data_IF_228329838583
#
_entry.id   IF_228329838583
#
_cell.length_a   1.000
_cell.length_b   1.000
_cell.length_c   1.000
_cell.angle_alpha   90.00
_cell.angle_beta   90.00
_cell.angle_gamma   90.00
#
_symmetry.space_group_name_H-M   'P 1'
#
loop_
_entity.id
_entity.type
_entity.pdbx_description
1 polymer ?
#
# COMPACT_ATOMS: atom_id res chain seq x y z
N UNK A 1 0.70 -23.53 11.51
CA UNK A 1 2.13 -22.97 11.15
C UNK A 1 2.38 -22.43 11.10
N UNK A 2 3.74 -21.59 11.72
CA UNK A 2 3.69 -20.58 12.22
C UNK A 2 4.05 -19.74 10.77
N UNK A 3 3.86 -18.00 11.13
CA UNK A 3 4.56 -16.83 10.14
C UNK A 3 5.51 -17.25 9.21
N UNK A 4 7.02 -17.51 9.91
CA UNK A 4 8.20 -17.70 9.78
C UNK A 4 7.84 -19.13 8.50
N UNK A 5 7.35 -19.96 9.31
CA UNK A 5 6.91 -21.49 8.26
C UNK A 5 6.25 -20.99 6.62
N UNK A 6 5.36 -20.46 6.59
CA UNK A 6 4.43 -19.81 5.51
C UNK A 6 5.47 -18.87 4.78
N UNK A 7 6.28 -17.94 5.46
CA UNK A 7 7.08 -17.64 4.70
C UNK A 7 8.28 -18.35 3.59
N UNK A 8 8.75 -19.68 4.37
CA UNK A 8 9.61 -20.46 4.03
C UNK A 8 8.82 -20.99 2.71
N UNK A 9 7.48 -21.41 3.10
CA UNK A 9 6.73 -22.40 1.69
C UNK A 9 6.38 -21.98 0.69
N UNK A 10 6.41 -20.09 1.10
CA UNK A 10 6.15 -19.26 0.01
C UNK A 10 7.01 -18.86 -1.00
N UNK A 11 8.32 -18.93 0.06
CA UNK A 11 9.51 -18.52 -1.26
C UNK A 11 10.15 -19.78 -1.81
N UNK A 12 9.56 -20.64 -0.94
CA UNK A 12 9.99 -22.24 -1.75
C UNK A 12 9.41 -22.38 -2.97
N UNK A 13 8.02 -22.65 -2.96
CA UNK A 13 7.18 -23.06 -3.66
C UNK A 13 6.61 -21.68 -5.07
N UNK A 14 7.46 -20.65 -4.47
CA UNK A 14 7.32 -19.35 -5.70
C UNK A 14 7.73 -19.64 -6.99
N UNK A 15 6.85 -18.96 -8.13
CA UNK A 15 7.48 -19.17 -9.96
C UNK A 15 9.26 -18.30 -9.84
N UNK A 16 9.90 -18.97 -9.79
CA UNK A 16 11.29 -18.69 -10.22
C UNK A 16 11.55 -17.84 -11.64
N UNK A 17 10.84 -18.37 -12.65
CA UNK A 17 10.68 -17.16 -13.42
C UNK A 17 10.11 -15.86 -13.24
N UNK A 18 9.18 -15.94 -12.90
CA UNK A 18 8.61 -14.59 -12.64
C UNK A 18 9.34 -13.72 -11.30
N UNK A 19 10.43 -13.81 -10.56
CA UNK A 19 11.15 -13.48 -9.63
C UNK A 19 11.80 -11.57 -10.24
N UNK A 20 12.03 -11.24 -11.22
CA UNK A 20 11.86 -10.50 -11.94
C UNK A 20 11.18 -9.33 -12.37
N UNK A 21 9.77 -10.07 -13.00
CA UNK A 21 8.98 -9.01 -12.74
C UNK A 21 7.91 -8.87 -11.30
N UNK A 22 8.10 -9.79 -10.81
CA UNK A 22 7.28 -9.20 -9.05
C UNK A 22 8.13 -8.51 -8.54
N UNK A 23 9.68 -8.36 -8.60
CA UNK A 23 10.40 -7.18 -8.28
C UNK A 23 9.99 -5.98 -8.97
N UNK A 24 10.00 -5.88 -9.97
CA UNK A 24 9.70 -4.81 -10.73
C UNK A 24 8.31 -4.17 -10.50
N UNK A 25 7.28 -4.95 -10.46
CA UNK A 25 5.92 -4.93 -10.03
C UNK A 25 5.89 -3.78 -8.22
N UNK A 26 6.78 -4.74 -7.60
CA UNK A 26 6.82 -3.85 -5.98
C UNK A 26 7.63 -2.24 -6.38
N UNK A 27 8.10 -1.93 -7.46
CA UNK A 27 8.90 -0.76 -7.34
C UNK A 27 7.98 -0.03 -8.05
N UNK A 28 7.08 -0.59 -8.90
CA UNK A 28 5.81 0.73 -9.22
C UNK A 28 4.83 1.26 -8.44
N UNK A 29 5.17 1.05 -7.21
CA UNK A 29 3.75 1.01 -6.35
C UNK A 29 3.94 2.79 -6.29
N UNK A 30 5.02 3.13 -5.79
CA UNK A 30 5.51 4.61 -5.81
C UNK A 30 4.88 5.32 -7.43
N UNK A 31 5.68 4.68 -8.16
CA UNK A 31 4.87 5.23 -9.43
C UNK A 31 3.20 5.47 -9.93
N UNK A 32 2.60 4.14 -9.50
CA UNK A 32 1.28 4.13 -9.87
C UNK A 32 0.69 5.27 -8.66
N UNK A 33 0.84 5.46 -7.40
CA UNK A 33 0.92 6.82 -6.70
C UNK A 33 1.03 7.57 -7.28
N UNK A 34 2.12 8.02 -8.31
CA UNK A 34 2.39 9.49 -8.53
C UNK A 34 1.51 9.64 -10.02
N UNK A 35 1.33 8.53 -10.85
CA UNK A 35 0.15 8.08 -11.64
C UNK A 35 -1.26 8.86 -11.77
N UNK A 36 -2.00 8.23 -10.58
CA UNK A 36 -3.18 8.53 -9.87
C UNK A 36 -3.23 9.68 -9.59
N UNK A 37 -2.24 10.33 -8.51
CA UNK A 37 -1.96 11.67 -8.13
C UNK A 37 -2.53 12.49 -9.74
N UNK A 38 -1.38 12.43 -10.66
CA UNK A 38 -1.51 12.87 -12.19
C UNK A 38 -2.88 13.01 -12.66
N UNK A 39 -3.07 11.50 -12.75
CA UNK A 39 -4.65 11.51 -13.48
C UNK A 39 -5.81 12.43 -12.42
N UNK A 40 -5.95 12.53 -11.59
CA UNK A 40 -7.33 13.44 -10.46
C UNK A 40 -6.22 14.91 -10.75
N UNK A 41 -5.00 15.42 -10.87
CA UNK A 41 -4.94 16.77 -11.24
C UNK A 41 -5.23 17.09 -12.56
N UNK A 42 -4.93 16.04 -13.69
CA UNK A 42 -5.89 16.39 -15.45
C UNK A 42 -6.95 16.31 -14.84
N UNK A 43 -7.98 15.84 -14.56
CA UNK A 43 -9.04 15.61 -14.05
C UNK A 43 -9.95 16.63 -13.70
N UNK A 44 -9.34 17.66 -12.66
CA UNK A 44 -9.67 18.34 -11.22
C UNK A 44 -9.56 19.62 -12.09
N UNK A 45 -8.32 20.10 -12.62
CA UNK A 45 -7.64 21.35 -13.11
C UNK A 45 -8.02 21.55 -14.36
N UNK A 46 -7.45 20.37 -15.35
CA UNK A 46 -7.61 20.87 -16.84
C UNK A 46 -9.15 20.73 -17.72
N UNK A 47 -9.17 18.98 -17.48
CA UNK A 47 -10.41 19.01 -17.55
C UNK A 47 -11.99 19.58 -17.13
N UNK A 48 -11.56 19.67 -15.49
CA UNK A 48 -12.38 20.15 -14.44
C UNK A 48 -14.08 19.36 -14.91
N UNK A 49 -13.45 18.16 -15.00
CA UNK A 49 -14.76 16.89 -15.07
C UNK A 49 -15.19 16.49 -13.37
N UNK A 50 -14.14 16.10 -13.04
CA UNK A 50 -14.01 15.78 -11.28
C UNK A 50 -14.16 17.15 -10.66
N UNK A 51 -14.37 17.18 -9.42
CA UNK A 51 -14.12 18.14 -8.13
C UNK A 51 -12.44 18.12 -7.76
N UNK A 52 -12.23 19.26 -6.81
CA UNK A 52 -10.77 19.28 -6.53
C UNK A 52 -11.08 18.40 -5.18
N UNK A 53 -11.77 18.62 -4.21
CA UNK A 53 -12.26 17.50 -3.53
C UNK A 53 -11.39 16.14 -3.31
N UNK A 54 -11.74 15.67 -5.28
CA UNK A 54 -11.25 14.37 -4.88
C UNK A 54 -9.29 13.87 -4.70
N UNK A 55 -8.97 15.09 -5.24
CA UNK A 55 -7.25 14.93 -5.32
C UNK A 55 -6.85 15.14 -4.18
N UNK A 56 -7.76 16.19 -3.13
CA UNK A 56 -7.22 16.66 -1.85
C UNK A 56 -7.72 15.30 -0.79
N UNK A 57 -8.85 14.97 -1.13
CA UNK A 57 -9.18 13.62 -0.26
C UNK A 57 -7.79 12.39 -0.67
N UNK A 58 -7.48 12.10 -2.11
CA UNK A 58 -6.65 10.83 -2.21
C UNK A 58 -5.33 11.61 -1.68
N UNK A 59 -5.03 12.69 -1.38
CA UNK A 59 -3.16 13.08 -0.82
C UNK A 59 -3.37 12.82 0.48
N UNK A 60 -4.66 13.72 1.29
CA UNK A 60 -4.82 13.40 2.52
C UNK A 60 -4.60 12.00 3.27
N UNK A 61 -5.06 11.25 2.51
CA UNK A 61 -5.43 9.70 2.83
C UNK A 61 -3.84 9.05 2.74
N UNK A 62 -3.51 9.48 1.71
CA UNK A 62 -2.12 8.76 1.50
C UNK A 62 -0.97 9.39 2.62
N UNK A 63 -1.12 11.04 2.91
CA UNK A 63 -0.24 11.55 3.86
C UNK A 63 -0.23 11.19 5.09
N UNK A 64 -1.59 10.88 5.53
CA UNK A 64 -1.95 9.81 6.98
C UNK A 64 -1.63 8.32 7.13
N UNK A 65 -1.66 7.58 6.40
CA UNK A 65 -0.96 6.53 5.87
C UNK A 65 0.87 7.08 5.98
N UNK A 66 1.10 7.67 5.61
CA UNK A 66 2.72 7.45 5.67
C UNK A 66 3.03 8.03 6.77
N UNK A 67 2.91 8.80 7.26
CA UNK A 67 2.71 9.28 8.79
C UNK A 67 2.38 8.45 9.93
N UNK A 68 1.02 7.55 9.87
CA UNK A 68 1.07 6.64 10.43
C UNK A 68 2.31 5.04 10.24
N UNK A 69 2.46 5.19 9.35
CA UNK A 69 3.34 4.01 9.04
C UNK A 69 4.55 4.58 9.56
N UNK A 70 5.38 5.20 9.29
CA UNK A 70 6.38 6.08 10.20
C UNK A 70 6.21 5.74 11.59
N UNK A 71 5.59 6.45 12.27
CA UNK A 71 5.23 6.89 13.88
C UNK A 71 4.95 4.80 14.03
N UNK A 72 4.37 4.19 13.23
CA UNK A 72 4.29 2.59 14.10
C UNK A 72 5.84 1.63 14.11
N UNK A 73 6.07 2.19 12.70
CA UNK A 73 7.78 1.28 12.65
C UNK A 73 8.65 1.78 13.43
N UNK A 74 8.67 3.14 14.11
CA UNK A 74 9.46 3.75 14.95
C UNK A 74 9.00 3.13 16.27
N UNK A 75 7.98 3.05 16.91
CA UNK A 75 7.07 2.90 17.97
C UNK A 75 7.41 1.30 18.20
N UNK A 76 7.21 0.75 17.22
CA UNK A 76 6.91 -1.27 17.30
C UNK A 76 8.35 -1.63 16.92
N UNK A 77 8.91 -1.34 16.16
CA UNK A 77 10.60 -1.62 15.65
C UNK A 77 11.26 -3.37 15.55
N UNK A 78 9.38 -3.81 15.38
CA UNK A 78 9.36 -5.08 14.82
C UNK A 78 10.31 -5.30 13.57
N UNK A 79 11.45 -6.39 13.97
CA UNK A 79 12.30 -7.17 13.28
C UNK A 79 11.65 -8.28 11.59
N UNK A 80 12.49 -7.47 10.74
CA UNK A 80 12.22 -7.85 9.27
C UNK A 80 12.27 -9.86 9.13
N UNK A 81 11.23 -10.42 8.84
CA UNK A 81 11.63 -11.85 8.55
C UNK A 81 12.88 -12.80 8.44
N UNK A 82 13.19 -11.67 7.49
CA UNK A 82 14.87 -12.16 6.80
C UNK A 82 16.20 -11.79 7.80
N UNK A 83 16.09 -11.37 8.88
CA UNK A 83 16.83 -11.41 9.67
C UNK A 83 16.68 -12.35 11.08
N UNK A 84 15.74 -13.01 11.19
CA UNK A 84 15.06 -13.42 12.17
C UNK A 84 15.04 -14.97 11.80
N UNK A 85 14.28 -15.58 10.17
CA UNK A 85 13.95 -16.47 10.00
C UNK A 85 14.66 -17.23 9.41
N UNK A 86 15.54 -18.13 9.81
CA UNK A 86 16.73 -19.17 9.21
C UNK A 86 15.82 -19.68 7.94
N UNK A 87 16.88 -19.79 7.05
CA UNK A 87 16.56 -20.25 5.91
C UNK A 87 15.88 -18.91 4.98
N UNK A 88 15.09 -17.81 5.32
CA UNK A 88 14.11 -16.91 4.68
C UNK A 88 15.47 -15.94 4.14
N UNK A 89 15.03 -16.24 2.54
CA UNK A 89 16.06 -14.97 1.82
C UNK A 89 15.71 -13.56 1.46
N UNK A 90 16.45 -12.64 1.69
CA UNK A 90 15.97 -10.86 1.41
C UNK A 90 15.94 -10.79 -0.01
N UNK A 91 15.01 -10.64 -0.75
CA UNK A 91 14.85 -10.34 -1.98
C UNK A 91 14.48 -9.18 -2.46
N UNK A 92 13.98 -8.48 -1.87
CA UNK A 92 14.27 -6.73 -2.50
C UNK A 92 14.54 -5.96 -1.03
N UNK A 93 14.61 -4.75 -1.14
CA UNK A 93 15.28 -3.91 -0.31
C UNK A 93 14.53 -3.98 1.16
N UNK A 94 14.37 -3.51 2.19
CA UNK A 94 13.56 -3.44 3.31
C UNK A 94 14.68 -2.71 4.61
N UNK A 95 14.31 -1.83 4.76
CA UNK A 95 14.69 -1.01 5.69
C UNK A 95 14.63 -1.99 6.83
N UNK A 96 14.80 -1.17 8.48
CA UNK A 96 15.18 -2.03 9.96
C UNK A 96 13.46 -2.54 10.27
N UNK A 97 12.65 -1.85 10.31
CA UNK A 97 10.98 -1.89 11.24
C UNK A 97 10.39 -2.27 9.85
N UNK A 98 9.58 -4.14 10.21
CA UNK A 98 9.27 -4.84 9.05
C UNK A 98 7.62 -3.82 9.49
N UNK A 99 6.80 -4.23 10.67
CA UNK A 99 5.41 -3.34 11.05
C UNK A 99 5.41 -2.17 10.96
N UNK A 100 4.19 -1.52 10.36
CA UNK A 100 3.29 -2.31 9.06
C UNK A 100 3.58 -2.31 7.85
N UNK A 101 3.57 -3.28 6.98
CA UNK A 101 3.69 -3.14 5.51
C UNK A 101 3.42 -1.97 5.05
N UNK A 102 4.26 -0.81 4.45
CA UNK A 102 4.26 0.40 3.72
C UNK A 102 3.61 0.12 2.12
N UNK A 103 4.37 -0.61 1.28
CA UNK A 103 3.57 -0.88 0.12
C UNK A 103 2.41 -1.30 0.24
N UNK A 104 1.86 -2.16 1.28
CA UNK A 104 1.07 -2.57 1.40
C UNK A 104 -0.10 -1.54 1.48
N UNK A 105 0.13 -0.85 2.95
CA UNK A 105 -0.13 0.58 3.12
C UNK A 105 -0.99 1.63 2.26
N UNK A 106 0.38 1.59 1.39
CA UNK A 106 0.13 2.88 0.19
C UNK A 106 -0.83 2.49 -0.69
N UNK A 107 -0.58 1.30 -1.45
CA UNK A 107 -1.61 0.13 -2.63
C UNK A 107 -2.88 0.50 -1.92
N UNK A 108 -2.98 -0.04 -0.65
CA UNK A 108 -4.91 -0.50 -0.12
C UNK A 108 -5.15 1.02 0.08
N UNK A 109 -4.53 2.09 0.27
CA UNK A 109 -4.92 3.64 0.59
C UNK A 109 -5.60 3.90 -0.61
N UNK A 110 -4.90 3.82 -1.77
CA UNK A 110 -4.94 4.20 -3.25
C UNK A 110 -6.54 3.20 -3.77
N UNK A 111 -6.69 1.90 -3.12
CA UNK A 111 -7.43 1.20 -3.51
C UNK A 111 -8.71 1.63 -2.91
N UNK A 112 -8.91 1.83 -1.50
CA UNK A 112 -9.79 2.34 -0.72
C UNK A 112 -10.40 3.45 -0.86
N UNK A 113 -9.29 4.52 -1.37
CA UNK A 113 -9.91 5.91 -1.63
C UNK A 113 -10.37 5.45 -2.77
N UNK A 114 -10.08 5.27 -4.11
CA UNK A 114 -10.56 5.26 -5.30
C UNK A 114 -12.42 4.52 -5.28
N UNK A 115 -12.17 3.31 -4.44
CA UNK A 115 -13.45 2.52 -3.83
C UNK A 115 -14.65 3.34 -3.62
N UNK A 116 -14.43 4.30 -2.79
CA UNK A 116 -15.25 5.22 -2.13
C UNK A 116 -15.71 6.54 -3.00
N UNK A 117 -14.70 6.59 -3.74
CA UNK A 117 -15.20 7.61 -5.19
C UNK A 117 -16.50 7.26 -5.85
N UNK A 118 -16.77 5.58 -5.90
CA UNK A 118 -17.65 5.31 -6.75
C UNK A 118 -17.99 5.14 -7.89
N UNK A 119 -16.92 6.13 -8.91
CA UNK A 119 -16.61 6.55 -10.14
C UNK A 119 -15.54 5.73 -10.60
N UNK A 120 -14.75 5.30 -10.25
CA UNK A 120 -13.54 4.65 -11.00
C UNK A 120 -13.86 3.06 -10.95
N UNK A 121 -14.87 2.25 -11.45
CA UNK A 121 -14.88 0.88 -11.07
C UNK A 121 -13.75 0.01 -11.64
N UNK A 122 -13.63 0.02 -13.11
CA UNK A 122 -12.46 -0.83 -13.69
C UNK A 122 -11.49 -0.85 -12.81
N UNK A 123 -11.08 0.46 -12.94
CA UNK A 123 -9.74 0.71 -11.80
C UNK A 123 -9.84 0.44 -10.49
N UNK A 124 -10.47 0.57 -9.97
CA UNK A 124 -10.74 -0.10 -8.49
C UNK A 124 -10.48 -1.53 -8.42
N UNK A 125 -11.02 -2.56 -9.94
CA UNK A 125 -10.62 -4.14 -9.96
C UNK A 125 -9.54 -4.40 -10.23
N UNK A 126 -8.99 -3.24 -10.79
CA UNK A 126 -7.62 -3.75 -11.34
C UNK A 126 -6.73 -3.53 -10.54
N UNK A 127 -6.95 -2.04 -9.57
CA UNK A 127 -5.96 -2.20 -8.44
C UNK A 127 -6.74 -3.16 -6.98
N UNK A 128 -7.14 -3.51 -7.04
CA UNK A 128 -7.58 -4.97 -5.79
C UNK A 128 -6.51 -6.05 -6.27
N UNK A 129 -6.42 -6.56 -7.62
CA UNK A 129 -5.73 -7.33 -7.81
C UNK A 129 -4.09 -6.88 -7.66
N UNK A 130 -3.78 -5.87 -8.30
CA UNK A 130 -2.42 -5.45 -8.06
C UNK A 130 -2.05 -5.03 -6.43
N UNK A 131 -3.01 -4.83 -5.78
CA UNK A 131 -2.64 -4.54 -4.27
C UNK A 131 -2.69 -5.97 -3.68
N UNK A 132 -3.53 -7.62 -4.12
CA UNK A 132 -2.72 -8.37 -3.51
C UNK A 132 -2.05 -9.28 -4.04
N UNK A 133 -1.54 -8.43 -5.13
CA UNK A 133 -0.27 -9.30 -5.89
C UNK A 133 0.70 -8.39 -5.10
N UNK A 134 1.18 -6.97 -4.66
CA UNK A 134 2.06 -6.01 -4.34
C UNK A 134 2.07 -6.60 -2.51
N UNK A 135 0.91 -7.24 -1.97
CA UNK A 135 0.66 -7.67 -0.83
C UNK A 135 1.79 -9.32 -0.60
N UNK A 136 1.20 -10.09 -1.56
CA UNK A 136 2.17 -11.61 -2.10
C UNK A 136 3.71 -10.99 -2.04
N UNK A 137 3.91 -10.28 -3.15
CA UNK A 137 5.24 -9.79 -3.21
C UNK A 137 6.12 -9.69 -2.22
N UNK A 138 5.90 -8.68 -1.37
CA UNK A 138 5.88 -8.58 0.19
C UNK A 138 6.47 -9.94 0.99
N UNK A 139 5.49 -10.80 1.15
CA UNK A 139 5.92 -11.87 2.14
C UNK A 139 6.66 -12.94 1.18
N UNK A 140 6.49 -13.30 0.15
CA UNK A 140 7.61 -13.99 -1.15
C UNK A 140 9.04 -13.62 -1.12
N UNK A 141 8.87 -12.10 -1.16
CA UNK A 141 10.69 -11.54 -0.93
C UNK A 141 10.93 -11.54 0.33
N UNK A 142 10.82 -11.94 1.23
CA UNK A 142 10.96 -12.25 2.61
C UNK A 142 11.28 -10.74 3.91
N UNK A 143 10.33 -10.13 3.16
CA UNK A 143 10.77 -8.63 3.85
C UNK A 143 9.47 -8.78 5.12
N UNK A 144 8.54 -9.00 4.97
CA UNK A 144 6.95 -8.71 5.90
C UNK A 144 6.45 -10.10 6.06
N UNK A 145 6.18 -10.33 7.58
CA UNK A 145 4.91 -11.17 8.04
C UNK A 145 3.66 -10.98 7.31
N UNK A 146 2.73 -11.81 7.23
CA UNK A 146 1.27 -11.88 6.70
C UNK A 146 1.03 -10.71 7.78
N UNK A 147 0.73 -10.93 8.92
CA UNK A 147 0.55 -9.78 9.88
C UNK A 147 1.21 -8.02 9.64
N UNK A 148 2.18 -7.95 9.15
CA UNK A 148 2.47 -6.82 8.69
C UNK A 148 1.40 -6.23 7.72
N UNK A 149 0.92 -7.64 6.73
CA UNK A 149 0.26 -6.89 5.41
C UNK A 149 -0.80 -6.62 6.21
N UNK A 150 -1.57 -7.16 7.28
CA UNK A 150 -3.00 -6.91 8.01
C UNK A 150 -3.09 -5.42 8.06
N UNK A 151 -1.55 -5.18 9.10
CA UNK A 151 -1.97 -3.86 9.59
C UNK A 151 -1.75 -3.20 8.93
N UNK A 152 -0.50 -3.10 7.98
CA UNK A 152 -0.88 -2.21 6.53
C UNK A 152 -2.27 -1.99 5.81
N UNK A 153 -3.06 -2.65 5.69
CA UNK A 153 -4.45 -2.99 5.23
C UNK A 153 -5.28 -2.09 6.38
N UNK A 154 -5.02 -2.25 7.73
CA UNK A 154 -5.93 -1.41 8.81
C UNK A 154 -5.46 -0.24 8.96
N UNK A 155 -4.49 0.02 8.51
CA UNK A 155 -3.64 1.36 8.22
C UNK A 155 -4.38 2.06 7.15
N UNK A 156 -4.57 1.48 5.86
CA UNK A 156 -5.44 2.02 4.82
C UNK A 156 -6.33 2.40 4.78
N UNK A 157 -7.25 1.17 5.82
CA UNK A 157 -8.62 1.71 6.01
C UNK A 157 -8.71 2.87 6.79
N UNK A 158 -7.62 2.58 8.26
CA UNK A 158 -8.09 4.30 9.00
C UNK A 158 -8.11 5.44 8.20
N UNK A 159 -6.54 5.17 7.36
CA UNK A 159 -6.36 6.84 6.69
C UNK A 159 -7.46 6.97 5.57
N UNK A 160 -7.87 6.14 4.46
CA UNK A 160 -8.76 6.52 3.66
C UNK A 160 -10.14 6.61 4.03
N UNK A 161 -10.56 5.95 5.83
CA UNK A 161 -11.85 6.46 6.09
C UNK A 161 -11.89 7.44 7.02
N UNK A 162 -10.93 7.41 7.33
CA UNK A 162 -10.87 9.36 8.39
C UNK A 162 -10.61 10.78 7.58
N UNK A 163 -9.71 10.37 6.13
CA UNK A 163 -9.52 11.48 5.63
C UNK A 163 -10.58 12.43 4.82
N UNK A 164 -11.78 11.59 4.47
CA UNK A 164 -12.94 12.90 4.14
C UNK A 164 -13.31 13.73 5.34
N UNK A 165 -13.46 13.09 6.35
CA UNK A 165 -13.94 13.76 7.76
C UNK A 165 -12.80 15.10 7.91
N UNK A 166 -11.71 14.44 7.53
CA UNK A 166 -11.12 16.28 8.01
C UNK A 166 -10.82 17.00 6.99
N UNK A 167 -11.10 16.30 5.85
CA UNK A 167 -11.49 17.41 4.79
C UNK A 167 -12.75 18.26 4.73
N UNK A 168 -13.08 18.06 5.48
CA UNK A 168 -14.39 18.89 5.48
C UNK A 168 -14.14 20.01 6.44
N UNK A 169 -12.89 20.16 7.36
CA UNK A 169 -12.70 21.00 8.25
C UNK A 169 -12.06 22.00 7.77
N UNK A 170 -11.51 21.91 6.24
CA UNK A 170 -10.98 22.66 5.44
C UNK A 170 -11.52 22.88 4.22
N UNK A 171 -12.65 22.19 3.87
CA UNK A 171 -13.91 22.62 2.62
C UNK A 171 -14.74 23.11 3.04
N UNK A 172 -14.92 23.94 3.84
CA UNK A 172 -16.08 24.74 4.17
C UNK A 172 -16.97 24.92 2.63
N UNK A 173 -18.55 24.34 2.94
CA UNK A 173 -19.58 24.66 1.60
C UNK A 173 -19.88 26.01 1.77
N UNK A 174 -19.08 27.15 0.63
CA UNK A 174 -19.82 27.74 0.35
C UNK A 174 -20.91 27.94 -0.38
#
# INVERSE_FOLDING_TARGET
>A
MSEGELLIYLQTHRCHACDAWLLAMTHYVSVLTGMVLLFLIYETWFRKVLSRKYFWYVTLALILTAALVHLLKWGIGRPRPFKVVAGLRQMTDGGQSSFPSGHTAEVFTLLFALWRLHRFRVLTVLLAAGALLIAYTRMVFGVHYPTDILGGIGVAMLSAGTAPYLLKLFYHEK
#
